data_IF_184952113916
#
_entry.id   IF_184952113916
#
_cell.length_a   1.000
_cell.length_b   1.000
_cell.length_c   1.000
_cell.angle_alpha   90.00
_cell.angle_beta   90.00
_cell.angle_gamma   90.00
#
_symmetry.space_group_name_H-M   'P 1'
#
loop_
_entity.id
_entity.type
_entity.pdbx_description
1 polymer ?
#
# COMPACT_ATOMS: atom_id res chain seq x y z
N UNK A 1 5.98 -11.96 19.28
CA UNK A 1 6.14 -12.26 18.80
C UNK A 1 5.68 -12.81 18.24
N UNK A 2 5.33 -12.53 17.99
CA UNK A 2 4.86 -13.18 17.82
C UNK A 2 4.13 -13.13 16.79
N UNK A 3 4.09 -13.94 16.04
CA UNK A 3 4.02 -14.45 15.98
C UNK A 3 3.27 -14.79 15.08
N UNK A 4 3.53 -15.03 14.85
CA UNK A 4 2.81 -15.45 14.67
C UNK A 4 2.59 -16.06 13.80
N UNK A 5 2.39 -16.24 13.62
CA UNK A 5 1.75 -16.31 13.08
C UNK A 5 2.16 -16.78 12.01
N UNK A 6 2.23 -17.28 11.91
CA UNK A 6 2.06 -17.18 10.31
C UNK A 6 2.56 -18.31 10.27
N UNK A 7 1.52 -18.90 10.33
CA UNK A 7 1.20 -19.72 9.67
C UNK A 7 1.46 -19.70 8.11
N UNK A 8 0.85 -19.38 7.56
CA UNK A 8 1.67 -19.04 6.22
C UNK A 8 2.61 -18.05 6.42
N UNK A 9 3.31 -18.20 4.78
CA UNK A 9 4.38 -17.29 4.81
C UNK A 9 4.22 -15.74 5.46
N UNK A 10 3.22 -15.36 5.02
CA UNK A 10 3.17 -14.17 5.94
C UNK A 10 3.03 -13.39 4.53
N UNK A 11 2.74 -14.00 3.67
CA UNK A 11 2.59 -13.11 2.18
C UNK A 11 1.64 -14.00 1.28
N UNK A 12 0.16 -13.38 0.71
CA UNK A 12 -0.53 -14.39 0.87
C UNK A 12 -0.39 -14.38 -1.11
N UNK A 13 0.30 -14.01 -1.68
CA UNK A 13 0.47 -13.50 -2.76
C UNK A 13 1.52 -14.78 -3.09
N UNK A 14 2.10 -15.69 -2.37
CA UNK A 14 2.77 -16.71 -2.50
C UNK A 14 2.17 -17.48 -1.94
N UNK A 15 1.22 -17.63 -1.17
CA UNK A 15 0.08 -18.93 -1.14
C UNK A 15 -0.64 -18.84 -2.48
N UNK A 16 -1.15 -17.42 -2.52
CA UNK A 16 -1.90 -17.68 -4.27
C UNK A 16 -1.33 -18.33 -5.31
N UNK A 17 0.27 -18.54 -5.25
CA UNK A 17 0.66 -19.31 -6.40
C UNK A 17 1.88 -18.25 -7.15
N UNK A 18 1.65 -16.81 -6.80
CA UNK A 18 2.90 -16.08 -7.78
C UNK A 18 3.84 -16.41 -7.63
N UNK A 19 4.63 -15.91 -8.66
CA UNK A 19 6.12 -16.20 -8.51
C UNK A 19 6.91 -15.00 -7.15
N UNK A 20 7.85 -15.62 -6.28
CA UNK A 20 8.43 -15.19 -5.36
C UNK A 20 8.48 -13.34 -5.57
N UNK A 21 9.11 -12.81 -6.92
CA UNK A 21 9.56 -11.69 -6.71
C UNK A 21 7.81 -10.68 -7.28
N UNK A 22 7.01 -11.35 -7.48
CA UNK A 22 5.78 -10.77 -8.01
C UNK A 22 4.97 -10.40 -6.77
N UNK A 23 5.18 -11.58 -5.95
CA UNK A 23 4.60 -11.83 -4.59
C UNK A 23 4.98 -10.76 -3.75
N UNK A 24 6.39 -10.60 -3.88
CA UNK A 24 6.98 -9.54 -2.78
C UNK A 24 6.83 -8.03 -3.69
N UNK A 25 6.33 -7.59 -4.88
CA UNK A 25 5.82 -6.50 -5.31
C UNK A 25 4.66 -6.54 -4.82
N UNK A 26 3.54 -7.12 -4.87
CA UNK A 26 2.50 -7.13 -4.56
C UNK A 26 2.05 -7.49 -3.20
N UNK A 27 2.75 -7.30 -2.55
CA UNK A 27 2.76 -7.37 -0.91
C UNK A 27 3.15 -6.31 -0.33
N UNK A 28 4.36 -5.90 -1.07
CA UNK A 28 4.84 -4.34 -0.62
C UNK A 28 3.20 -3.00 -1.67
N UNK A 29 2.65 -3.56 -2.39
CA UNK A 29 1.75 -2.96 -2.61
C UNK A 29 0.84 -2.86 -1.92
N UNK A 30 0.28 -3.44 -1.77
CA UNK A 30 -0.86 -3.96 -0.74
C UNK A 30 -0.71 -2.99 0.93
N UNK A 31 0.42 -3.17 1.24
CA UNK A 31 0.81 -3.13 2.70
C UNK A 31 1.03 -0.95 2.56
N UNK A 32 1.37 -0.80 1.54
CA UNK A 32 1.29 0.64 1.66
C UNK A 32 0.16 1.00 0.94
N UNK A 33 -0.64 0.93 0.29
CA UNK A 33 -2.05 1.07 -0.05
C UNK A 33 -2.62 1.04 1.20
N UNK A 34 -2.92 -0.11 1.99
CA UNK A 34 -3.53 0.35 3.34
C UNK A 34 -2.99 1.31 4.50
N UNK A 35 -1.59 1.43 4.80
CA UNK A 35 -1.04 2.52 5.17
C UNK A 35 -2.08 3.95 4.80
N UNK A 36 -2.03 4.15 3.54
CA UNK A 36 -2.63 5.42 2.96
C UNK A 36 -3.68 5.44 3.17
N UNK A 37 -4.95 4.34 2.96
CA UNK A 37 -5.93 4.19 3.78
C UNK A 37 -6.39 4.50 4.86
N UNK A 38 -5.39 4.44 5.73
CA UNK A 38 -5.41 4.55 6.86
C UNK A 38 -5.00 5.90 7.52
N UNK A 39 -4.14 6.46 6.63
CA UNK A 39 -4.07 8.24 6.66
C UNK A 39 -5.20 8.88 6.45
N UNK A 40 -5.54 8.28 5.40
CA UNK A 40 -7.03 9.19 4.92
C UNK A 40 -8.03 9.00 5.96
N UNK A 41 -8.00 8.00 6.80
CA UNK A 41 -9.24 7.96 7.69
C UNK A 41 -8.57 8.43 8.75
N UNK A 42 -7.56 8.69 9.09
CA UNK A 42 -7.36 8.58 10.47
C UNK A 42 -7.12 10.46 10.89
N UNK A 43 -6.83 11.23 9.34
CA UNK A 43 -6.95 12.65 9.16
C UNK A 43 -8.30 13.14 8.78
N UNK A 44 -9.39 12.22 9.11
CA UNK A 44 -10.73 12.40 8.22
C UNK A 44 -10.96 13.28 7.31
N UNK A 45 -9.87 12.99 6.13
CA UNK A 45 -9.90 14.34 4.60
C UNK A 45 -11.16 13.15 4.15
N UNK A 46 -11.37 14.04 3.38
CA UNK A 46 -12.36 13.84 2.32
C UNK A 46 -11.35 13.89 0.99
N UNK A 47 -12.34 13.42 -0.37
CA UNK A 47 -11.47 12.08 -1.12
C UNK A 47 -10.86 13.54 -1.53
N UNK A 48 -11.83 14.78 -1.94
CA UNK A 48 -11.48 16.30 -2.37
C UNK A 48 -9.71 16.32 -1.70
N UNK A 49 -9.70 16.84 -0.39
CA UNK A 49 -8.67 17.17 0.40
C UNK A 49 -7.17 15.84 0.82
N UNK A 50 -8.02 14.79 -0.14
CA UNK A 50 -6.56 13.80 -0.14
C UNK A 50 -5.83 13.53 -1.42
N UNK A 51 -6.92 14.18 -2.55
CA UNK A 51 -6.31 14.01 -3.64
C UNK A 51 -5.85 15.47 -3.98
N UNK A 52 -6.00 16.55 -3.71
CA UNK A 52 -4.77 17.68 -3.36
C UNK A 52 -3.78 17.74 -2.67
N UNK A 53 -3.67 16.65 -0.78
CA UNK A 53 -2.70 16.50 -0.67
C UNK A 53 -1.61 15.53 -1.41
N UNK A 54 -2.21 14.77 -2.27
CA UNK A 54 -1.31 13.43 -2.89
C UNK A 54 -1.10 14.09 -4.16
N UNK A 55 -1.59 14.54 -4.39
CA UNK A 55 -1.26 15.33 -6.01
C UNK A 55 -1.96 14.35 -7.10
N UNK A 56 -3.30 14.22 -7.00
CA UNK A 56 -3.87 12.68 -7.82
C UNK A 56 -5.42 13.72 -7.91
N UNK A 57 -5.65 12.88 -8.47
CA UNK A 57 -7.47 13.47 -8.77
C UNK A 57 -8.37 12.17 -8.16
N UNK A 58 -9.45 13.32 -7.60
CA UNK A 58 -10.62 12.13 -6.86
C UNK A 58 -10.69 10.80 -7.40
N UNK A 59 -10.50 10.56 -8.64
CA UNK A 59 -10.94 9.13 -8.95
C UNK A 59 -9.80 8.50 -8.61
N UNK A 60 -8.26 8.61 -8.27
CA UNK A 60 -7.54 8.15 -8.26
C UNK A 60 -7.56 7.94 -6.41
N UNK A 61 -8.01 8.57 -6.31
CA UNK A 61 -8.22 8.71 -4.25
C UNK A 61 -9.18 7.26 -4.47
N UNK A 62 -10.38 7.08 -4.80
CA UNK A 62 -11.57 6.69 -5.04
C UNK A 62 -10.87 5.08 -4.77
N UNK A 63 -9.88 4.85 -5.75
CA UNK A 63 -9.49 3.82 -6.63
C UNK A 63 -8.18 3.18 -5.53
N UNK A 64 -7.29 4.06 -4.82
CA UNK A 64 -7.01 3.44 -3.60
C UNK A 64 -7.95 3.52 -2.28
N UNK A 65 -9.15 3.92 -1.97
CA UNK A 65 -9.62 3.83 -0.76
C UNK A 65 -10.64 2.08 -1.22
N UNK A 66 -10.88 1.93 -2.22
CA UNK A 66 -11.28 0.89 -2.68
C UNK A 66 -10.58 -0.36 -2.72
N UNK A 67 -9.26 0.06 -2.55
CA UNK A 67 -8.36 -1.60 -2.43
C UNK A 67 -8.14 -1.76 -3.64
N UNK A 68 -7.78 -1.26 -5.36
CA UNK A 68 -7.94 -1.75 -6.35
C UNK A 68 -6.71 -1.57 -6.67
N UNK A 69 -5.61 -2.37 -6.34
CA UNK A 69 -4.05 -2.27 -6.15
C UNK A 69 -3.39 -2.48 -7.57
N UNK A 70 -3.91 -2.95 -8.59
CA UNK A 70 -3.70 -3.31 -9.87
C UNK A 70 -3.77 -1.66 -10.85
N UNK A 71 -4.12 -0.96 -10.05
CA UNK A 71 -4.09 0.50 -10.72
C UNK A 71 -3.09 0.63 -10.49
N UNK A 72 -2.41 0.62 -9.31
CA UNK A 72 -1.18 1.53 -9.10
C UNK A 72 0.30 0.59 -9.09
N UNK A 73 1.02 1.62 -9.47
CA UNK A 73 2.51 0.66 -9.76
C UNK A 73 3.08 0.99 -8.15
N UNK A 74 4.20 -0.37 -7.76
CA UNK A 74 5.07 0.13 -6.31
C UNK A 74 5.36 1.53 -6.21
N UNK A 75 6.07 2.24 -7.72
CA UNK A 75 6.84 3.23 -7.13
C UNK A 75 5.69 4.51 -7.27
N UNK A 76 4.44 4.44 -7.94
CA UNK A 76 3.26 5.44 -7.51
C UNK A 76 2.82 5.38 -6.33
N UNK A 77 2.62 4.42 -5.14
CA UNK A 77 2.41 4.59 -4.05
C UNK A 77 3.50 4.66 -3.31
N UNK A 78 4.89 4.23 -3.51
CA UNK A 78 5.89 5.04 -2.59
C UNK A 78 5.84 6.46 -2.86
N UNK A 79 5.61 6.93 -3.98
CA UNK A 79 5.72 8.55 -3.85
C UNK A 79 4.89 9.02 -3.11
N UNK A 80 3.02 8.53 -3.38
CA UNK A 80 2.28 8.75 -2.72
C UNK A 80 2.62 8.84 -0.97
N UNK A 81 2.99 7.45 -0.71
CA UNK A 81 3.65 7.59 0.55
C UNK A 81 4.36 8.53 1.14
N UNK A 82 5.47 9.47 0.36
CA UNK A 82 6.10 9.94 0.78
C UNK A 82 5.38 11.53 0.46
N UNK A 83 4.84 11.90 -0.50
CA UNK A 83 3.62 12.61 0.16
C UNK A 83 2.40 13.31 0.98
N UNK A 84 2.16 11.97 1.50
CA UNK A 84 1.56 11.73 2.93
C UNK A 84 2.50 12.01 4.23
N UNK A 85 3.79 11.96 3.83
CA UNK A 85 4.66 12.63 5.16
C UNK A 85 5.14 10.56 5.89
N UNK A 86 4.67 10.07 4.65
CA UNK A 86 5.69 8.74 5.62
C UNK A 86 6.63 8.89 5.13
N UNK A 87 7.60 7.56 5.96
CA UNK A 87 8.91 7.57 5.65
C UNK A 87 8.39 5.78 4.87
N UNK A 88 9.32 5.30 3.74
CA UNK A 88 9.97 4.37 3.28
C UNK A 88 10.22 3.96 3.02
N UNK A 89 10.79 2.53 3.34
CA UNK A 89 12.01 2.23 3.17
C UNK A 89 11.79 0.84 2.90
N UNK A 90 13.14 -0.04 2.67
CA UNK A 90 12.71 -1.40 1.91
C UNK A 90 13.86 -2.53 2.90
N UNK A 91 13.33 -3.16 3.68
CA UNK A 91 14.47 -4.10 4.49
C UNK A 91 15.09 -5.05 3.56
N UNK A 92 16.33 -5.85 3.69
CA UNK A 92 16.66 -7.16 2.94
C UNK A 92 17.18 -7.89 4.36
N UNK A 93 16.68 -9.09 3.55
CA UNK A 93 17.22 -10.11 4.61
C UNK A 93 18.75 -10.66 3.75
N UNK A 94 19.67 -11.11 4.40
CA UNK A 94 20.86 -11.58 3.99
C UNK A 94 20.91 -13.13 3.79
#
# INVERSE_FOLDING_TARGET
MKEPIVKSSGNVFLDLGFAPEEAAIYQMRSEIMADLRTFIKNKKLTQAKAAEILGVSQSRVSDLIRGKWEKFSLEMLIALAIKAGMRVSIKRAA
#
